data_IF_520041887779
#
_entry.id   IF_520041887779
#
_cell.length_a   1.000
_cell.length_b   1.000
_cell.length_c   1.000
_cell.angle_alpha   90.00
_cell.angle_beta   90.00
_cell.angle_gamma   90.00
#
_symmetry.space_group_name_H-M   'P 1'
#
loop_
_entity.id
_entity.type
_entity.pdbx_description
1 polymer ?
#
# COMPACT_ATOMS: atom_id res chain seq x y z
N UNK A 1 0.63 1.35 17.46
CA UNK A 1 1.10 1.83 15.81
C UNK A 1 -0.26 1.35 15.07
N UNK A 2 -0.06 2.85 14.42
CA UNK A 2 -1.97 2.49 13.55
C UNK A 2 -1.96 1.56 12.71
N UNK A 3 -3.25 1.48 12.39
CA UNK A 3 -3.40 0.41 10.74
C UNK A 3 -2.52 1.13 9.39
N UNK A 4 -2.82 2.38 9.30
CA UNK A 4 -2.04 2.82 7.98
C UNK A 4 -0.27 2.81 8.25
N UNK A 5 0.27 3.02 9.61
CA UNK A 5 1.70 2.67 9.29
C UNK A 5 1.85 1.34 9.78
N UNK A 6 1.19 -0.15 9.56
CA UNK A 6 1.58 -1.23 9.42
C UNK A 6 1.71 -1.41 7.71
N UNK A 7 0.76 -0.40 7.03
CA UNK A 7 0.12 -1.01 5.91
C UNK A 7 1.80 -0.49 4.73
N UNK A 8 1.97 0.94 5.31
CA UNK A 8 3.11 1.13 4.99
C UNK A 8 4.58 1.20 4.99
N UNK A 9 4.87 0.15 6.09
CA UNK A 9 6.15 -0.43 6.91
C UNK A 9 5.73 -1.54 5.80
N UNK A 10 4.92 -2.54 5.53
CA UNK A 10 4.97 -3.71 4.60
C UNK A 10 4.55 -3.07 3.57
N UNK A 11 4.72 -1.98 2.62
CA UNK A 11 4.50 -1.50 1.40
C UNK A 11 5.92 -1.44 0.88
N UNK A 12 6.44 -0.89 1.72
CA UNK A 12 8.07 -0.55 1.70
C UNK A 12 9.12 -1.65 1.85
N UNK A 13 8.49 -2.72 2.87
CA UNK A 13 9.35 -3.91 2.22
C UNK A 13 9.11 -4.35 1.33
N UNK A 14 7.80 -4.40 0.71
CA UNK A 14 7.62 -5.17 -0.85
C UNK A 14 8.52 -4.71 -1.94
N UNK A 15 8.35 -3.27 -1.66
CA UNK A 15 9.50 -2.64 -2.68
C UNK A 15 10.76 -2.96 -2.57
N UNK A 16 11.41 -3.09 -1.69
CA UNK A 16 12.91 -3.28 -1.13
C UNK A 16 12.46 -5.00 -2.02
N UNK A 17 12.10 -5.84 -1.77
CA UNK A 17 12.16 -7.62 -1.42
C UNK A 17 11.98 -7.69 -3.11
N UNK A 18 10.76 -6.98 -3.88
CA UNK A 18 10.79 -6.90 -5.14
C UNK A 18 11.44 -6.29 -5.69
N UNK A 19 12.41 -5.56 -5.56
CA UNK A 19 13.10 -4.57 -6.60
C UNK A 19 12.49 -3.50 -7.40
N UNK A 20 11.30 -3.40 -6.67
CA UNK A 20 10.69 -2.76 -7.67
C UNK A 20 10.69 -1.00 -7.29
N UNK A 21 10.24 -0.34 -7.99
CA UNK A 21 9.69 1.53 -7.82
C UNK A 21 8.43 1.99 -7.54
N UNK A 22 8.52 2.96 -6.09
CA UNK A 22 7.39 3.24 -5.75
C UNK A 22 6.20 4.14 -7.15
N UNK A 23 5.39 3.11 -8.25
CA UNK A 23 4.58 3.56 -9.19
C UNK A 23 3.22 2.49 -8.78
N UNK A 24 1.99 3.40 -9.51
CA UNK A 24 0.73 2.67 -9.07
C UNK A 24 0.80 1.19 -9.54
N UNK A 25 1.33 0.84 -10.66
CA UNK A 25 1.32 -0.60 -10.52
C UNK A 25 1.91 -1.00 -9.47
N UNK A 26 2.99 -0.86 -9.12
CA UNK A 26 3.25 -1.71 -7.58
C UNK A 26 1.98 -1.66 -6.30
N UNK A 27 2.12 -0.31 -6.16
CA UNK A 27 0.93 -0.14 -5.72
C UNK A 27 -0.56 -1.39 -5.41
N UNK A 28 -0.36 -1.24 -7.21
CA UNK A 28 -1.80 -2.43 -7.25
C UNK A 28 -1.59 -3.70 -7.16
N UNK A 29 -0.29 -4.53 -7.30
CA UNK A 29 0.18 -5.25 -6.80
C UNK A 29 0.11 -5.88 -5.79
N UNK A 30 1.18 -4.69 -4.74
CA UNK A 30 1.17 -5.25 -2.89
C UNK A 30 -0.38 -4.92 -2.53
N UNK A 31 -1.32 -4.33 -2.90
CA UNK A 31 -1.99 -4.24 -2.11
C UNK A 31 -3.23 -5.49 -2.60
N UNK A 32 -3.13 -6.39 -3.88
CA UNK A 32 -3.38 -7.70 -4.58
C UNK A 32 -2.84 -8.86 -3.30
N UNK A 33 -1.90 -8.31 -3.27
CA UNK A 33 -0.86 -9.49 -2.36
C UNK A 33 -1.43 -8.88 -0.98
N UNK A 34 -1.11 -8.54 -0.60
CA UNK A 34 -2.18 -7.99 0.96
C UNK A 34 -2.70 -8.13 1.37
N UNK A 35 -3.87 -7.88 0.57
CA UNK A 35 -5.47 -8.17 0.85
C UNK A 35 -5.53 -10.20 0.83
N UNK A 36 -5.01 -10.49 -0.09
CA UNK A 36 -4.85 -12.06 -0.53
C UNK A 36 -4.22 -12.53 1.46
N UNK A 37 -3.09 -12.21 1.40
CA UNK A 37 -2.23 -12.19 2.94
C UNK A 37 -2.97 -12.30 4.31
N UNK A 38 -4.14 -11.42 4.24
CA UNK A 38 -4.87 -11.18 5.55
C UNK A 38 -6.21 -11.65 5.72
N UNK A 39 -6.30 -12.44 4.32
CA UNK A 39 -7.92 -13.52 4.05
C UNK A 39 -8.69 -12.55 4.31
N UNK A 40 -8.75 -11.10 3.61
CA UNK A 40 -9.69 -10.53 3.08
C UNK A 40 -10.87 -10.68 2.79
N UNK A 41 -11.68 -11.53 2.96
CA UNK A 41 -13.18 -11.84 2.55
C UNK A 41 -13.85 -10.71 2.38
N UNK A 42 -14.02 -9.26 3.14
CA UNK A 42 -14.68 -8.50 3.47
C UNK A 42 -15.02 -7.06 2.87
N UNK A 43 -13.98 -6.80 1.99
CA UNK A 43 -14.28 -5.83 1.35
C UNK A 43 -13.86 -5.66 -0.13
N UNK A 44 -15.58 -5.94 -0.80
CA UNK A 44 -15.51 -5.66 -2.70
C UNK A 44 -14.33 -4.37 -2.66
N UNK A 45 -14.40 -4.07 -3.81
CA UNK A 45 -14.03 -2.85 -4.87
C UNK A 45 -13.49 -1.44 -4.36
N UNK A 46 -14.47 -1.13 -3.19
CA UNK A 46 -14.65 -0.58 -2.76
C UNK A 46 -12.84 -0.16 -1.29
N UNK A 47 -12.65 -1.47 -0.84
CA UNK A 47 -11.60 -1.24 -0.15
C UNK A 47 -10.37 -1.58 -0.45
N UNK A 48 -10.54 -2.04 -1.94
CA UNK A 48 -8.84 -2.00 -3.01
C UNK A 48 -8.58 -0.26 -2.78
N UNK A 49 -9.48 0.51 -3.47
CA UNK A 49 -9.82 2.01 -3.68
C UNK A 49 -9.28 2.63 -2.26
N UNK A 50 -9.42 2.17 -1.18
CA UNK A 50 -9.45 3.54 -0.02
C UNK A 50 -7.40 3.00 0.54
N UNK A 51 -7.55 1.61 0.17
CA UNK A 51 -5.90 1.10 0.60
C UNK A 51 -4.92 1.87 -0.66
N UNK A 52 -5.65 2.11 -1.51
CA UNK A 52 -4.53 2.93 -2.71
C UNK A 52 -4.31 4.49 -2.62
N UNK A 53 -5.89 5.33 -2.04
CA UNK A 53 -5.83 6.32 -1.69
C UNK A 53 -4.66 6.76 -0.09
N UNK A 54 -5.14 5.42 0.71
CA UNK A 54 -4.08 5.93 1.93
C UNK A 54 -3.07 6.05 1.59
N UNK A 55 -2.11 5.45 0.31
CA UNK A 55 -0.75 4.84 0.27
C UNK A 55 -0.60 6.62 -0.35
N UNK A 56 -1.20 6.95 -1.51
CA UNK A 56 -1.06 8.14 -2.29
C UNK A 56 -1.19 9.38 -1.06
N UNK A 57 -2.24 9.91 -0.06
CA UNK A 57 -1.79 10.48 0.80
C UNK A 57 -0.77 10.62 1.38
N UNK A 58 -0.24 9.39 2.32
CA UNK A 58 1.22 9.31 2.64
C UNK A 58 2.55 10.20 1.65
N UNK A 59 2.44 9.56 0.61
CA UNK A 59 3.62 9.42 -0.46
C UNK A 59 3.50 11.25 -0.98
N UNK A 60 2.62 11.63 -1.37
CA UNK A 60 2.41 13.16 -1.52
C UNK A 60 2.84 13.97 -0.34
N UNK A 61 2.02 13.50 1.11
CA UNK A 61 2.76 14.27 2.09
C UNK A 61 4.06 14.31 2.73
N UNK A 62 5.05 13.36 2.25
CA UNK A 62 6.47 13.44 2.44
C UNK A 62 7.44 13.37 0.94
N UNK A 63 6.22 14.14 -0.11
CA UNK A 63 7.24 14.39 -1.26
C UNK A 63 8.00 16.20 -0.98
N UNK A 64 7.11 16.58 0.14
CA UNK A 64 7.06 18.22 0.81
C UNK A 64 9.12 18.25 1.35
N UNK A 65 9.50 17.22 1.69
CA UNK A 65 10.84 17.14 2.17
C UNK A 65 11.69 16.50 1.20
N UNK A 66 12.44 17.32 0.16
CA UNK A 66 13.54 16.86 -0.13
C UNK A 66 14.39 18.69 -0.40
#
# INVERSE_FOLDING_TARGET
MRKSEQLFIAYKKFLQEKKRQNDENSRLIFIVNYLEKINFAFYGMDGKQQLITELEKYYNENEILI
#
